data_IF_464143665730
#
_entry.id   IF_464143665730
#
_cell.length_a   1.000
_cell.length_b   1.000
_cell.length_c   1.000
_cell.angle_alpha   90.00
_cell.angle_beta   90.00
_cell.angle_gamma   90.00
#
_symmetry.space_group_name_H-M   'P 1'
#
loop_
_entity.id
_entity.type
_entity.pdbx_description
1 polymer ?
#
# COMPACT_ATOMS: atom_id res chain seq x y z
N UNK A 1 20.54 -33.21 16.81
CA UNK A 1 19.78 -33.33 15.93
C UNK A 1 18.43 -32.66 16.40
N UNK A 2 18.66 -30.98 16.61
CA UNK A 2 17.64 -30.24 16.57
C UNK A 2 16.11 -30.52 16.10
N UNK A 3 14.53 -31.08 16.94
CA UNK A 3 13.84 -30.78 16.03
C UNK A 3 13.70 -29.68 15.58
N UNK A 4 13.04 -29.71 14.66
CA UNK A 4 12.53 -28.70 13.25
C UNK A 4 11.45 -27.34 14.14
N UNK A 5 11.95 -26.38 14.52
CA UNK A 5 11.33 -25.35 14.53
C UNK A 5 9.93 -24.94 14.28
N UNK A 6 9.64 -25.82 13.56
CA UNK A 6 8.16 -26.04 13.03
C UNK A 6 7.04 -25.96 14.07
N UNK A 7 6.94 -26.58 15.29
CA UNK A 7 6.40 -26.57 16.26
C UNK A 7 5.93 -25.30 16.87
N UNK A 8 7.04 -24.09 16.78
CA UNK A 8 7.40 -23.47 17.61
C UNK A 8 6.17 -22.66 17.36
N UNK A 9 5.22 -21.30 18.33
CA UNK A 9 4.23 -21.15 18.21
C UNK A 9 4.76 -19.70 17.16
N UNK A 10 4.33 -19.32 16.44
CA UNK A 10 4.36 -18.03 15.50
C UNK A 10 3.76 -16.41 16.36
N UNK A 11 4.90 -15.61 15.82
CA UNK A 11 4.35 -14.46 16.33
C UNK A 11 3.41 -13.64 15.08
N UNK A 12 2.68 -12.22 15.58
CA UNK A 12 2.21 -11.72 14.40
C UNK A 12 3.39 -11.11 13.48
N UNK A 13 4.84 -11.01 13.99
CA UNK A 13 4.98 -10.10 12.94
C UNK A 13 5.95 -11.15 11.78
N UNK A 14 5.90 -12.77 12.33
CA UNK A 14 6.10 -13.90 11.24
C UNK A 14 4.39 -13.67 10.10
N UNK A 15 3.55 -13.86 10.98
CA UNK A 15 2.56 -14.18 9.63
C UNK A 15 2.62 -12.54 8.97
N UNK A 16 2.98 -11.40 9.74
CA UNK A 16 2.89 -10.32 8.66
C UNK A 16 4.48 -10.42 7.67
N UNK A 17 5.39 -11.26 7.81
CA UNK A 17 6.20 -11.52 7.14
C UNK A 17 5.64 -12.25 6.01
N UNK A 18 5.10 -13.48 5.94
CA UNK A 18 4.43 -13.96 5.29
C UNK A 18 3.65 -13.93 4.21
N UNK A 19 2.60 -12.80 4.67
CA UNK A 19 1.48 -12.20 4.23
C UNK A 19 2.00 -11.17 3.12
N UNK A 20 3.48 -10.53 3.80
CA UNK A 20 4.19 -9.63 2.60
C UNK A 20 4.83 -10.33 1.49
N UNK A 21 5.49 -11.55 1.46
CA UNK A 21 5.98 -12.52 0.54
C UNK A 21 4.51 -12.83 0.13
N UNK A 22 3.58 -13.28 0.41
CA UNK A 22 2.40 -13.71 -0.57
C UNK A 22 1.84 -12.56 -1.25
N UNK A 23 1.59 -11.27 -0.88
CA UNK A 23 1.68 -10.21 -1.33
C UNK A 23 2.48 -9.80 -2.86
N UNK A 24 3.91 -10.35 -2.64
CA UNK A 24 5.19 -9.69 -3.37
C UNK A 24 4.86 -11.23 -4.41
N UNK A 25 4.20 -12.46 -4.20
CA UNK A 25 4.37 -12.83 -5.53
C UNK A 25 2.71 -12.74 -6.19
N UNK A 26 1.94 -12.26 -5.84
CA UNK A 26 0.38 -11.57 -6.03
C UNK A 26 0.52 -10.75 -7.25
N UNK A 27 1.38 -9.80 -6.52
CA UNK A 27 2.17 -8.79 -7.63
C UNK A 27 2.74 -8.72 -9.02
N UNK A 28 3.49 -9.62 -9.16
CA UNK A 28 4.31 -10.41 -10.24
C UNK A 28 3.53 -11.57 -11.05
N UNK A 29 2.21 -11.55 -10.27
CA UNK A 29 1.23 -12.87 -11.17
C UNK A 29 1.57 -14.26 -10.90
N UNK A 30 2.57 -14.42 -9.43
CA UNK A 30 2.65 -15.96 -9.46
C UNK A 30 1.81 -16.05 -8.77
N UNK A 31 0.53 -15.67 -8.19
CA UNK A 31 -0.56 -16.00 -7.46
C UNK A 31 -1.00 -15.19 -7.93
N UNK A 32 -2.52 -16.16 -7.87
CA UNK A 32 -4.01 -15.15 -8.57
C UNK A 32 -4.79 -14.55 -7.28
N UNK A 33 -5.46 -14.01 -7.75
CA UNK A 33 -6.27 -13.60 -6.10
C UNK A 33 -6.90 -14.14 -5.16
N UNK A 34 -7.74 -15.21 -5.93
CA UNK A 34 -8.03 -16.42 -5.03
C UNK A 34 -7.24 -16.95 -4.38
N UNK A 35 -6.18 -17.33 -4.16
CA UNK A 35 -4.95 -18.32 -3.91
C UNK A 35 -4.33 -16.75 -2.90
N UNK A 36 -4.11 -15.83 -3.30
CA UNK A 36 -3.53 -14.34 -1.92
C UNK A 36 -4.57 -14.87 -1.22
N UNK A 37 -6.18 -14.67 -1.38
CA UNK A 37 -7.30 -14.86 -0.68
C UNK A 37 -7.46 -16.02 0.75
N UNK A 38 -6.99 -17.07 -0.12
CA UNK A 38 -6.97 -18.27 0.62
C UNK A 38 -5.75 -18.19 1.66
N UNK A 39 -4.35 -18.23 1.18
CA UNK A 39 -3.84 -18.19 1.76
C UNK A 39 -3.22 -17.43 2.66
N UNK A 40 -3.47 -16.37 2.36
CA UNK A 40 -3.35 -15.00 3.27
C UNK A 40 -4.55 -15.33 4.85
N UNK A 41 -6.08 -15.98 4.54
CA UNK A 41 -6.73 -16.03 5.42
C UNK A 41 -6.02 -17.48 6.15
N UNK A 42 -5.30 -18.15 5.66
CA UNK A 42 -4.56 -19.32 6.65
C UNK A 42 -3.00 -19.06 7.10
N UNK A 43 -2.75 -18.22 6.80
CA UNK A 43 -1.22 -17.39 7.42
C UNK A 43 -2.33 -16.58 8.86
N UNK A 44 -2.94 -15.72 9.08
CA UNK A 44 -3.95 -15.41 9.67
C UNK A 44 -4.50 -16.26 10.72
N UNK A 45 -4.55 -17.90 10.31
CA UNK A 45 -5.44 -18.87 11.51
C UNK A 45 -3.86 -19.63 11.99
N UNK A 46 -2.91 -19.40 10.95
CA UNK A 46 -1.94 -20.16 11.36
C UNK A 46 -1.16 -19.80 13.17
N UNK A 47 -1.56 -21.31 14.18
CA UNK A 47 -0.42 -21.29 14.97
C UNK A 47 0.94 -21.94 15.12
N UNK A 48 1.57 -22.42 13.96
CA UNK A 48 3.08 -22.51 14.37
C UNK A 48 3.88 -22.46 12.90
N UNK A 49 5.27 -22.42 13.33
CA UNK A 49 5.83 -21.64 12.01
C UNK A 49 6.15 -22.93 10.60
N UNK A 50 5.63 -23.93 11.10
CA UNK A 50 5.63 -25.14 10.04
C UNK A 50 3.96 -25.00 9.29
N UNK A 51 3.44 -23.99 9.74
CA UNK A 51 1.69 -23.98 9.46
C UNK A 51 2.01 -22.58 8.28
N UNK A 52 2.73 -21.68 8.54
CA UNK A 52 3.20 -20.67 7.90
C UNK A 52 4.21 -20.97 6.62
N UNK A 53 5.10 -21.86 7.21
CA UNK A 53 6.20 -22.29 6.15
C UNK A 53 4.88 -22.72 4.82
N UNK A 54 4.63 -23.61 5.04
CA UNK A 54 4.01 -24.54 4.03
C UNK A 54 3.18 -23.58 3.05
N UNK A 55 2.26 -22.44 3.44
CA UNK A 55 1.76 -21.46 2.58
C UNK A 55 2.86 -20.86 1.61
N UNK A 56 4.40 -20.74 1.69
CA UNK A 56 5.12 -20.19 0.23
C UNK A 56 6.23 -21.29 0.22
N UNK A 57 6.29 -22.32 0.38
CA UNK A 57 6.71 -23.33 0.11
C UNK A 57 7.31 -23.82 -1.66
N UNK A 58 6.07 -23.25 -2.48
CA UNK A 58 5.73 -23.42 -3.91
C UNK A 58 6.45 -22.35 -4.35
N UNK A 59 6.79 -21.56 -3.98
CA UNK A 59 7.29 -19.84 -4.13
C UNK A 59 8.74 -20.01 -4.29
N UNK A 60 8.95 -19.68 -5.14
CA UNK A 60 10.50 -19.19 -5.28
C UNK A 60 11.11 -18.06 -4.27
N UNK A 61 11.99 -18.36 -3.37
CA UNK A 61 13.05 -17.67 -2.56
C UNK A 61 13.08 -16.67 -3.30
N UNK A 62 12.87 -15.44 -3.12
CA UNK A 62 14.39 -14.81 -3.48
C UNK A 62 15.27 -14.11 -3.37
N UNK A 63 16.56 -14.62 -3.44
CA UNK A 63 17.57 -14.48 -3.22
C UNK A 63 17.69 -12.84 -2.86
N UNK A 64 17.49 -12.63 -1.50
CA UNK A 64 17.74 -11.28 -0.78
C UNK A 64 17.41 -10.90 0.79
N UNK A 65 16.92 -11.57 1.18
CA UNK A 65 16.33 -11.28 2.83
C UNK A 65 17.49 -12.10 3.86
N UNK A 66 18.64 -12.62 3.37
CA UNK A 66 19.15 -12.73 4.71
C UNK A 66 19.71 -11.46 5.09
N UNK A 67 19.25 -11.09 6.06
CA UNK A 67 19.69 -10.40 6.99
C UNK A 67 21.08 -10.24 7.60
N UNK A 68 22.20 -9.22 6.66
CA UNK A 68 23.23 -9.05 7.74
C UNK A 68 23.02 -7.66 8.18
N UNK A 69 23.31 -7.81 9.45
CA UNK A 69 23.62 -6.45 10.36
C UNK A 69 24.73 -5.58 10.13
N UNK A 70 24.95 -4.98 9.35
CA UNK A 70 26.21 -4.54 8.82
C UNK A 70 25.78 -2.86 8.88
N UNK A 71 26.36 -1.85 10.12
CA UNK A 71 26.17 -1.00 10.58
C UNK A 71 26.96 0.11 9.92
N UNK A 72 25.56 0.62 9.01
CA UNK A 72 25.93 1.81 7.84
C UNK A 72 25.39 2.48 7.74
N UNK A 73 25.76 4.19 8.15
CA UNK A 73 24.97 5.54 8.52
C UNK A 73 23.35 5.77 8.15
N UNK A 74 22.61 5.65 8.43
CA UNK A 74 20.70 5.97 8.47
C UNK A 74 20.58 6.79 7.28
N UNK A 75 20.29 6.33 5.94
CA UNK A 75 19.51 6.67 5.03
C UNK A 75 18.58 5.88 5.12
N UNK A 76 17.32 6.48 5.65
CA UNK A 76 16.08 5.53 5.53
C UNK A 76 15.90 5.17 4.22
N UNK A 77 15.70 3.62 4.43
CA UNK A 77 15.47 2.89 3.77
C UNK A 77 14.06 3.03 2.89
N UNK A 78 14.15 2.85 1.50
CA UNK A 78 12.76 3.31 0.95
C UNK A 78 11.83 2.14 1.24
N UNK A 79 10.03 2.43 1.68
CA UNK A 79 9.29 2.09 2.07
C UNK A 79 8.77 1.06 1.07
N UNK A 80 8.98 -0.48 1.01
CA UNK A 80 7.72 -0.79 0.03
C UNK A 80 7.23 -1.60 0.26
N UNK A 81 6.82 -1.98 1.57
CA UNK A 81 5.62 -2.49 2.02
C UNK A 81 5.16 -1.73 2.96
N UNK A 82 3.39 -2.17 2.99
CA UNK A 82 2.54 -1.33 4.17
C UNK A 82 1.38 -2.61 4.55
N UNK A 83 1.22 -3.13 5.68
CA UNK A 83 0.17 -4.30 5.88
C UNK A 83 -0.80 -3.74 7.03
N UNK A 84 -1.96 -4.14 6.80
CA UNK A 84 -3.19 -3.89 7.82
C UNK A 84 -3.84 -5.29 7.74
N UNK A 85 -4.08 -5.65 8.84
CA UNK A 85 -4.15 -7.01 9.34
C UNK A 85 -6.07 -6.78 9.71
N UNK A 86 -6.12 -6.29 10.95
CA UNK A 86 -7.12 -6.07 11.66
C UNK A 86 -6.82 -4.31 11.97
N UNK A 87 -7.59 -3.67 11.42
CA UNK A 87 -7.53 -2.00 11.44
C UNK A 87 -6.49 -1.45 10.35
N UNK A 88 -6.60 -0.11 10.61
CA UNK A 88 -5.61 1.03 10.20
C UNK A 88 -4.28 1.21 10.02
N UNK A 89 -3.44 0.70 9.01
CA UNK A 89 -1.84 1.64 8.77
C UNK A 89 -2.37 3.04 7.95
N UNK A 90 -1.54 3.79 9.20
CA UNK A 90 -1.34 5.57 8.52
C UNK A 90 -0.16 5.61 8.19
N UNK A 91 0.09 5.96 6.74
CA UNK A 91 1.61 6.82 6.36
C UNK A 91 1.32 7.54 6.19
N UNK A 92 1.91 8.97 6.93
CA UNK A 92 2.30 10.66 6.73
C UNK A 92 3.67 10.80 6.66
N UNK A 93 4.18 12.09 6.97
CA UNK A 93 5.17 12.73 6.53
C UNK A 93 6.31 12.14 5.43
N UNK A 94 7.27 12.76 5.60
CA UNK A 94 8.51 12.73 4.82
C UNK A 94 9.13 11.70 4.57
N UNK A 95 8.81 10.59 3.58
CA UNK A 95 9.25 9.49 2.90
C UNK A 95 10.22 9.31 1.51
N UNK A 96 10.79 9.11 1.74
CA UNK A 96 11.29 8.32 0.20
C UNK A 96 10.75 7.28 -0.42
N UNK A 97 10.45 7.16 -1.61
CA UNK A 97 10.16 6.34 -2.32
C UNK A 97 10.97 5.79 -3.21
N UNK A 98 10.90 4.82 -3.55
CA UNK A 98 11.77 3.90 -4.84
C UNK A 98 10.89 2.93 -5.75
N UNK A 99 10.30 3.36 -6.83
CA UNK A 99 9.91 2.03 -7.48
C UNK A 99 8.34 2.19 -7.29
N UNK A 100 8.16 0.98 -6.04
CA UNK A 100 6.91 0.93 -5.97
C UNK A 100 6.90 0.59 -4.60
N UNK A 101 5.55 0.74 -4.45
CA UNK A 101 4.63 0.64 -2.62
C UNK A 101 3.91 -0.38 -2.73
N UNK A 102 3.72 -1.14 -2.25
CA UNK A 102 3.03 -2.55 -1.97
C UNK A 102 1.93 -2.32 -0.54
N UNK A 103 0.66 -2.17 -0.65
CA UNK A 103 -0.16 -2.04 0.39
C UNK A 103 -1.11 -3.19 0.21
N UNK A 104 -0.84 -3.92 1.92
CA UNK A 104 -2.14 -5.20 1.83
C UNK A 104 -2.74 -5.13 3.42
N UNK A 105 -4.27 -4.68 3.11
CA UNK A 105 -5.09 -4.89 3.76
C UNK A 105 -6.44 -6.17 3.78
N UNK A 106 -6.22 -6.44 4.94
CA UNK A 106 -7.12 -7.54 4.52
C UNK A 106 -8.39 -7.27 5.25
N UNK A 107 -8.49 -6.81 6.54
CA UNK A 107 -9.68 -6.37 7.39
C UNK A 107 -9.23 -4.86 7.49
N UNK A 108 -10.00 -3.94 7.24
CA UNK A 108 -9.26 -2.69 7.50
C UNK A 108 -8.93 -1.62 5.96
N UNK A 109 -8.44 -0.88 6.16
CA UNK A 109 -8.01 0.77 5.68
C UNK A 109 -6.57 1.30 5.41
N UNK A 110 -6.02 1.30 4.78
CA UNK A 110 -4.51 1.99 4.45
C UNK A 110 -5.26 3.86 4.40
N UNK A 111 -4.20 4.50 4.87
CA UNK A 111 -4.12 5.88 4.69
C UNK A 111 -2.95 6.25 4.23
N UNK A 112 -2.62 6.58 3.03
CA UNK A 112 -1.58 6.55 2.27
C UNK A 112 -1.42 8.24 1.96
N UNK A 113 -0.76 8.83 2.90
CA UNK A 113 -0.75 10.30 2.67
C UNK A 113 0.61 10.68 1.40
N UNK A 114 0.93 11.01 0.31
CA UNK A 114 1.78 11.27 -0.50
C UNK A 114 2.04 12.78 -0.58
N UNK A 115 1.70 13.59 0.15
CA UNK A 115 1.84 15.11 -0.33
C UNK A 115 3.27 15.50 0.05
N UNK A 116 4.30 14.62 1.38
CA UNK A 116 5.18 14.98 1.60
C UNK A 116 6.39 13.66 0.68
N UNK A 117 5.85 13.25 0.08
CA UNK A 117 7.03 12.02 -0.43
C UNK A 117 7.66 12.19 -1.69
N UNK A 118 8.94 12.23 -1.22
CA UNK A 118 10.32 12.32 -2.16
C UNK A 118 9.98 10.88 -2.47
N UNK A 119 9.76 11.67 -4.32
CA UNK A 119 10.19 10.26 -5.42
C UNK A 119 11.54 10.23 -6.57
N UNK A 120 11.73 9.49 -5.98
CA UNK A 120 13.32 8.80 -6.50
C UNK A 120 12.69 8.64 -8.01
N UNK A 121 13.07 9.19 -8.94
CA UNK A 121 13.00 8.79 -10.45
C UNK A 121 11.77 9.36 -11.11
N UNK A 122 10.78 10.28 -9.94
CA UNK A 122 9.58 11.01 -10.61
C UNK A 122 8.68 9.95 -11.11
N UNK A 123 8.73 8.52 -10.74
CA UNK A 123 7.99 8.00 -11.06
C UNK A 123 7.26 6.82 -9.60
N UNK A 124 6.26 6.61 -9.33
CA UNK A 124 6.05 5.91 -8.15
C UNK A 124 4.64 4.94 -8.57
N UNK A 125 4.62 3.51 -8.65
CA UNK A 125 3.84 2.72 -8.60
C UNK A 125 3.32 2.44 -7.04
N UNK A 126 2.03 2.05 -7.08
CA UNK A 126 1.36 1.85 -5.53
C UNK A 126 0.52 1.18 -6.09
N UNK A 127 0.35 -0.54 -5.57
CA UNK A 127 -0.33 -1.61 -5.40
C UNK A 127 -0.99 -1.60 -4.66
N UNK A 128 -2.26 -1.78 -4.19
CA UNK A 128 -3.53 -1.67 -3.28
C UNK A 128 -4.09 -3.09 -3.19
N UNK A 129 -3.48 -3.95 -2.35
CA UNK A 129 -4.58 -4.61 -2.26
C UNK A 129 -5.62 -5.38 -0.90
N UNK A 130 -7.01 -5.05 -1.44
CA UNK A 130 -7.93 -5.11 -0.18
C UNK A 130 -8.76 -6.23 -0.44
N UNK A 131 -8.78 -7.28 0.60
CA UNK A 131 -9.34 -7.98 0.95
C UNK A 131 -10.51 -7.98 1.49
N UNK A 132 -11.01 -7.27 2.52
CA UNK A 132 -12.18 -6.25 3.07
C UNK A 132 -11.91 -5.66 3.37
N UNK A 133 -12.19 -3.79 3.17
CA UNK A 133 -11.81 -2.77 3.24
C UNK A 133 -11.64 -2.10 2.51
N UNK A 134 -10.67 -0.68 2.44
CA UNK A 134 -10.31 0.47 1.71
C UNK A 134 -9.60 1.09 1.81
N UNK A 135 -8.64 1.57 0.78
CA UNK A 135 -7.85 2.23 1.28
C UNK A 135 -7.69 4.31 0.34
N UNK A 136 -7.49 4.92 1.23
CA UNK A 136 -7.48 6.65 1.33
C UNK A 136 -6.01 6.68 0.72
N UNK A 137 -5.56 7.70 -0.53
CA UNK A 137 -4.53 7.59 -1.12
C UNK A 137 -4.69 9.48 -0.70
N UNK A 138 -4.07 10.20 -0.66
CA UNK A 138 -4.10 11.72 -0.59
C UNK A 138 -2.87 11.85 -1.54
N UNK A 139 -2.92 12.70 -2.77
CA UNK A 139 -2.28 13.51 -3.66
C UNK A 139 -2.24 14.55 -4.07
N UNK A 140 -0.97 15.22 -4.38
CA UNK A 140 -1.01 16.77 -4.47
C UNK A 140 -1.78 16.70 -6.02
N UNK A 141 -2.62 17.77 -6.35
CA UNK A 141 -3.23 18.03 -7.65
C UNK A 141 -2.14 18.41 -8.79
N UNK A 142 -0.63 18.45 -8.38
CA UNK A 142 0.32 18.95 -9.26
C UNK A 142 1.30 17.63 -10.14
N UNK A 143 0.64 16.00 -9.06
CA UNK A 143 1.10 14.80 -9.92
C UNK A 143 0.46 14.60 -11.03
N UNK A 144 0.98 13.50 -11.84
CA UNK A 144 -0.22 13.12 -12.73
C UNK A 144 -0.68 11.64 -11.96
N UNK A 145 -1.82 11.31 -12.38
CA UNK A 145 -2.40 10.08 -11.61
C UNK A 145 -2.49 9.27 -12.78
N UNK A 146 -2.45 7.95 -12.55
CA UNK A 146 -2.92 6.72 -13.70
C UNK A 146 -3.77 5.74 -12.30
N UNK A 147 -4.25 5.45 -12.47
CA UNK A 147 -5.61 4.94 -11.79
C UNK A 147 -5.91 3.05 -12.97
N UNK A 148 -5.86 1.93 -12.55
CA UNK A 148 -5.72 0.91 -12.70
C UNK A 148 -6.15 -0.12 -11.57
N UNK A 149 -6.71 -1.45 -11.92
CA UNK A 149 -6.69 -2.95 -11.50
C UNK A 149 -7.93 -3.15 -11.73
N UNK A 150 -8.10 -3.91 -10.41
CA UNK A 150 -9.99 -4.89 -10.59
C UNK A 150 -10.20 -5.11 -9.36
N UNK A 151 -11.69 -4.91 -8.97
CA UNK A 151 -12.73 -4.67 -8.38
C UNK A 151 -13.39 -5.84 -8.31
N UNK A 152 -13.69 -6.74 -7.65
CA UNK A 152 -14.99 -7.77 -7.73
C UNK A 152 -16.05 -7.06 -7.08
N UNK A 153 -16.28 -6.45 -5.99
CA UNK A 153 -17.30 -5.84 -5.32
C UNK A 153 -16.82 -4.60 -4.89
N UNK A 154 -16.64 -3.39 -5.49
CA UNK A 154 -16.52 -2.17 -5.06
C UNK A 154 -15.82 -1.55 -6.07
N UNK A 155 -14.91 -0.34 -5.84
CA UNK A 155 -14.32 0.56 -7.12
C UNK A 155 -13.37 1.06 -6.68
N UNK A 156 -13.01 2.37 -7.28
CA UNK A 156 -12.06 3.06 -6.65
C UNK A 156 -12.59 4.70 -7.14
N UNK A 157 -12.32 5.60 -6.76
CA UNK A 157 -12.85 6.92 -7.20
C UNK A 157 -12.32 7.99 -6.56
N UNK A 158 -11.84 8.86 -7.39
CA UNK A 158 -11.24 10.15 -7.62
C UNK A 158 -11.92 10.84 -6.76
N UNK A 159 -11.73 11.94 -5.67
CA UNK A 159 -12.38 13.14 -5.87
C UNK A 159 -11.04 14.57 -5.12
N UNK A 160 -11.60 15.21 -5.94
CA UNK A 160 -10.89 16.58 -5.36
C UNK A 160 -10.70 17.12 -6.80
N UNK A 161 -9.36 18.28 -7.05
CA UNK A 161 -9.15 19.15 -8.01
C UNK A 161 -9.24 18.32 -9.00
N UNK A 162 -9.75 18.92 -10.00
CA UNK A 162 -9.35 18.45 -11.94
C UNK A 162 -8.24 19.05 -12.37
N UNK A 163 -7.46 19.93 -12.00
CA UNK A 163 -6.39 20.58 -12.29
C UNK A 163 -5.53 19.84 -12.99
N UNK A 164 -5.25 20.08 -14.36
CA UNK A 164 -4.14 19.28 -15.01
C UNK A 164 -2.91 19.00 -14.28
N UNK A 165 -2.05 18.34 -14.70
CA UNK A 165 -0.63 18.30 -14.03
C UNK A 165 0.28 18.86 -14.60
N UNK A 166 1.12 19.40 -13.97
CA UNK A 166 2.11 20.47 -14.55
C UNK A 166 2.95 19.61 -15.67
N UNK A 167 4.01 20.37 -16.41
CA UNK A 167 4.46 19.40 -17.70
C UNK A 167 5.50 18.91 -16.81
N UNK A 168 5.54 17.65 -16.93
CA UNK A 168 7.16 17.08 -16.24
C UNK A 168 6.55 16.69 -14.77
N UNK A 169 5.44 16.63 -14.70
CA UNK A 169 4.53 16.37 -13.21
C UNK A 169 5.52 14.67 -12.94
N UNK A 170 5.53 14.77 -11.82
CA UNK A 170 5.70 12.84 -11.24
C UNK A 170 4.59 11.94 -11.58
N UNK A 171 4.82 10.72 -11.58
CA UNK A 171 3.82 9.74 -12.44
C UNK A 171 3.68 9.07 -10.97
N UNK A 172 2.21 9.26 -10.60
CA UNK A 172 1.76 7.80 -10.09
C UNK A 172 1.03 7.05 -10.61
N UNK A 173 1.25 5.83 -10.27
CA UNK A 173 0.02 4.53 -11.09
C UNK A 173 0.03 4.03 -9.94
N UNK A 174 -1.59 4.06 -9.85
CA UNK A 174 -2.29 3.21 -8.47
C UNK A 174 -2.50 2.20 -8.96
N UNK A 175 -2.88 1.00 -8.48
CA UNK A 175 -3.00 -0.57 -9.16
C UNK A 175 -4.10 -0.57 -7.40
N UNK A 176 -5.40 -0.59 -8.10
CA UNK A 176 -5.97 -1.34 -6.81
C UNK A 176 -6.76 -3.02 -7.38
N UNK A 177 -6.17 -3.57 -6.53
CA UNK A 177 -7.04 -5.44 -6.46
C UNK A 177 -7.94 -5.05 -5.12
N UNK A 178 -9.10 -5.15 -5.63
CA UNK A 178 -9.97 -5.78 -4.40
C UNK A 178 -10.97 -6.61 -4.43
N UNK A 179 -11.10 -7.39 -3.27
CA UNK A 179 -11.95 -8.16 -3.13
C UNK A 179 -13.24 -7.98 -3.15
N UNK A 180 -13.20 -6.94 -2.03
CA UNK A 180 -14.65 -6.58 -1.31
C UNK A 180 -13.96 -5.04 -0.61
N UNK A 181 -14.59 -3.49 -1.73
CA UNK A 181 -13.94 -2.58 -1.10
C UNK A 181 -13.30 -2.04 -2.30
N UNK A 182 -12.47 -1.10 -1.80
CA UNK A 182 -11.43 0.14 -3.14
C UNK A 182 -10.45 1.24 -2.69
N UNK A 183 -10.70 1.82 -3.51
CA UNK A 183 -9.55 3.07 -3.08
C UNK A 183 -10.28 4.09 -3.20
N UNK A 184 -10.15 5.16 -2.48
CA UNK A 184 -10.19 6.34 -2.68
C UNK A 184 -9.27 7.56 -2.69
N UNK A 185 -8.96 7.67 -3.93
CA UNK A 185 -7.84 8.94 -4.16
C UNK A 185 -8.24 10.63 -4.11
N UNK A 186 -7.70 11.18 -3.12
CA UNK A 186 -7.93 12.60 -2.93
C UNK A 186 -6.67 13.23 -3.51
N UNK A 187 -7.13 14.24 -4.51
CA UNK A 187 -6.52 14.85 -5.40
C UNK A 187 -6.68 16.08 -4.47
N UNK A 188 -5.74 16.67 -4.12
CA UNK A 188 -5.30 17.96 -3.19
C UNK A 188 -4.77 18.98 -3.31
N UNK A 189 -5.89 19.97 -3.65
CA UNK A 189 -5.58 21.41 -3.91
C UNK A 189 -4.62 21.78 -3.02
N UNK A 190 -3.65 22.96 -3.56
CA UNK A 190 -2.33 23.76 -2.52
C UNK A 190 -2.71 23.82 -1.43
N UNK A 191 -3.75 24.32 -0.86
CA UNK A 191 -4.08 24.87 -0.09
C UNK A 191 -4.63 24.19 1.40
N UNK A 192 -4.52 22.52 0.75
CA UNK A 192 -3.99 21.35 1.44
C UNK A 192 -2.88 20.85 2.33
N UNK A 193 -1.92 21.85 1.58
CA UNK A 193 -0.86 21.35 2.20
C UNK A 193 -0.39 22.02 3.98
N UNK A 194 0.28 21.06 4.75
CA UNK A 194 0.21 20.93 6.18
C UNK A 194 -1.02 20.95 7.31
N UNK A 195 -2.35 20.77 6.32
CA UNK A 195 -3.47 20.36 7.50
C UNK A 195 -3.69 18.99 7.29
N UNK A 196 -4.30 18.45 8.49
CA UNK A 196 -4.42 17.56 9.06
C UNK A 196 -5.58 16.98 7.91
N UNK A 197 -5.26 15.50 7.76
CA UNK A 197 -6.25 14.69 6.85
C UNK A 197 -7.53 15.13 6.62
N UNK A 198 -8.41 15.02 8.21
CA UNK A 198 -9.74 15.44 8.08
C UNK A 198 -10.20 16.75 6.79
N UNK A 199 -9.39 17.42 7.76
CA UNK A 199 -9.08 18.96 6.75
C UNK A 199 -9.03 18.58 5.13
N UNK A 200 -8.01 17.81 5.19
CA UNK A 200 -7.56 17.70 3.60
C UNK A 200 -8.79 16.78 2.99
N UNK A 201 -9.27 16.06 3.43
CA UNK A 201 -10.35 15.52 2.67
C UNK A 201 -11.87 16.91 2.57
N UNK A 202 -11.98 17.87 3.44
CA UNK A 202 -13.10 18.53 2.95
C UNK A 202 -12.05 19.58 1.89
N UNK A 203 -11.34 20.03 2.00
CA UNK A 203 -11.28 20.74 0.72
C UNK A 203 -10.59 19.88 -0.43
N UNK A 204 -10.48 18.42 -0.44
CA UNK A 204 -11.01 17.77 -1.65
C UNK A 204 -11.90 18.14 -2.02
N UNK A 205 -12.94 17.42 -1.01
CA UNK A 205 -14.29 17.31 -1.34
C UNK A 205 -15.61 18.83 -1.90
N UNK A 206 -14.29 20.17 -1.27
CA UNK A 206 -14.98 21.26 -1.52
C UNK A 206 -14.21 21.54 -2.94
N UNK A 207 -13.12 21.27 -3.28
CA UNK A 207 -12.48 21.45 -4.97
C UNK A 207 -13.36 20.41 -5.68
N UNK A 208 -13.85 19.46 -5.87
CA UNK A 208 -14.71 18.18 -6.47
C UNK A 208 -15.97 19.00 -6.52
N UNK A 209 -16.44 20.06 -5.65
CA UNK A 209 -18.08 20.89 -6.03
C UNK A 209 -17.66 21.94 -6.70
N UNK A 210 -16.43 22.18 -7.09
CA UNK A 210 -16.21 23.60 -7.56
C UNK A 210 -15.94 25.35 -6.10
N UNK A 211 -16.67 24.61 -5.08
CA UNK A 211 -16.57 25.40 -4.41
C UNK A 211 -15.13 26.17 -3.95
N UNK A 212 -13.86 25.70 -4.28
CA UNK A 212 -12.75 26.07 -3.74
C UNK A 212 -12.22 27.43 -5.02
N UNK A 213 -11.94 28.60 -4.90
CA UNK A 213 -11.83 29.27 -6.00
C UNK A 213 -10.22 29.11 -6.11
N UNK A 214 -9.77 28.84 -7.26
CA UNK A 214 -8.49 29.13 -7.48
C UNK A 214 -7.41 30.19 -6.94
N UNK A 215 -6.48 29.92 -5.85
CA UNK A 215 -5.72 31.00 -5.51
C UNK A 215 -4.80 31.67 -6.83
N UNK A 216 -5.41 33.35 -6.90
CA UNK A 216 -4.66 34.28 -7.47
C UNK A 216 -3.39 33.97 -8.18
#
# INVERSE_FOLDING_TARGET
MSEPDDSLRVSDAERDAVLRTLGDHAAVGRLTLDELEERSGRALAAKTRGELATLTSDLPREAGQASELSPVPSRKKPVRWMVAIMGGSHRRGRFRTVGSINAVAVMGGDEIDLRDAELEGGELTLNLFALMGGSNIYVPDSVEVEVGGFSLMGGHEEVGSERPPRPNAPLIRIRVYALMGGATIYRLPPQARGVGLKEARRLAKAADRGELRAPD
#
